data_IF_222337471685
#
_entry.id   IF_222337471685
#
_cell.length_a   1.000
_cell.length_b   1.000
_cell.length_c   1.000
_cell.angle_alpha   90.00
_cell.angle_beta   90.00
_cell.angle_gamma   90.00
#
_symmetry.space_group_name_H-M   'P 1'
#
loop_
_entity.id
_entity.type
_entity.pdbx_description
1 polymer ?
#
# COMPACT_ATOMS: atom_id res chain seq x y z
N UNK A 1 -33.60 16.33 -26.84
CA UNK A 1 -33.02 16.22 -25.53
C UNK A 1 -31.43 16.59 -25.08
N UNK A 2 -31.19 17.34 -24.13
CA UNK A 2 -30.06 18.42 -24.49
C UNK A 2 -29.14 17.54 -22.91
N UNK A 3 -27.66 17.41 -24.04
CA UNK A 3 -26.51 17.52 -23.07
C UNK A 3 -26.05 18.67 -22.93
N UNK A 4 -25.69 18.99 -21.66
CA UNK A 4 -24.83 19.98 -21.47
C UNK A 4 -23.49 19.25 -21.04
N UNK A 5 -22.88 19.91 -22.19
CA UNK A 5 -21.14 19.72 -22.16
C UNK A 5 -20.85 20.97 -21.38
N UNK A 6 -19.95 20.46 -20.45
CA UNK A 6 -19.00 21.72 -19.36
C UNK A 6 -17.82 21.77 -19.95
N UNK A 7 -17.20 22.95 -20.07
CA UNK A 7 -16.11 23.38 -20.98
C UNK A 7 -15.09 22.31 -19.95
N UNK A 8 -13.71 21.88 -21.01
CA UNK A 8 -12.49 22.00 -20.59
C UNK A 8 -11.91 22.15 -22.00
N UNK A 9 -10.89 22.90 -22.15
CA UNK A 9 -9.93 23.62 -23.17
C UNK A 9 -9.32 22.68 -23.61
N UNK A 10 -9.37 21.92 -24.75
CA UNK A 10 -8.38 21.50 -25.76
C UNK A 10 -8.65 21.89 -27.40
N UNK A 11 -7.99 22.89 -28.02
CA UNK A 11 -8.39 23.55 -29.28
C UNK A 11 -8.70 22.04 -30.41
N UNK A 12 -8.26 20.63 -30.76
CA UNK A 12 -8.22 19.70 -31.18
C UNK A 12 -9.74 19.40 -31.16
N UNK A 13 -10.07 19.08 -29.91
CA UNK A 13 -11.40 18.64 -29.84
C UNK A 13 -13.12 19.58 -29.86
N UNK A 14 -12.68 21.21 -30.37
CA UNK A 14 -13.53 21.95 -30.86
C UNK A 14 -13.00 22.04 -32.78
N UNK A 15 -11.88 21.44 -32.85
CA UNK A 15 -12.11 21.46 -34.83
C UNK A 15 -13.10 19.88 -35.17
N UNK A 16 -12.65 18.88 -34.08
CA UNK A 16 -13.64 17.81 -34.34
C UNK A 16 -14.70 17.82 -34.12
N UNK A 17 -15.23 18.74 -33.68
CA UNK A 17 -16.73 19.01 -33.28
C UNK A 17 -17.55 19.62 -34.35
N UNK A 18 -16.77 20.88 -35.11
CA UNK A 18 -16.81 21.89 -35.66
C UNK A 18 -17.25 20.95 -37.13
N UNK A 19 -16.31 19.90 -37.82
CA UNK A 19 -15.78 19.00 -38.86
C UNK A 19 -17.43 18.34 -38.79
N UNK A 20 -17.63 17.67 -37.80
CA UNK A 20 -18.52 16.49 -37.54
C UNK A 20 -19.97 17.24 -37.71
N UNK A 21 -20.24 18.88 -37.17
CA UNK A 21 -21.50 19.08 -37.45
C UNK A 21 -21.64 19.57 -38.44
N UNK A 22 -20.74 19.64 -39.08
CA UNK A 22 -21.10 19.98 -40.61
C UNK A 22 -20.68 19.10 -41.23
N UNK A 23 -20.28 17.78 -41.14
CA UNK A 23 -20.76 16.30 -42.26
C UNK A 23 -21.93 16.07 -41.80
N UNK A 24 -22.50 15.99 -40.77
CA UNK A 24 -23.89 15.34 -40.11
C UNK A 24 -25.03 16.20 -40.81
N UNK A 25 -25.11 18.11 -40.82
CA UNK A 25 -25.88 18.63 -41.63
C UNK A 25 -25.52 18.70 -42.78
N UNK A 26 -24.56 18.37 -43.69
CA UNK A 26 -24.73 18.11 -44.68
C UNK A 26 -25.35 16.56 -45.53
N UNK A 27 -24.81 15.56 -44.49
CA UNK A 27 -25.39 14.48 -44.54
C UNK A 27 -27.19 14.14 -44.18
N UNK A 28 -27.58 14.74 -43.90
CA UNK A 28 -29.07 15.13 -43.12
C UNK A 28 -29.92 15.64 -43.73
N UNK A 29 -29.19 16.85 -45.20
CA UNK A 29 -29.72 17.34 -46.11
C UNK A 29 -29.90 16.60 -47.37
N UNK A 30 -29.30 15.28 -47.53
CA UNK A 30 -28.89 14.68 -48.44
C UNK A 30 -29.66 13.65 -48.31
N UNK A 31 -30.57 13.34 -47.48
CA UNK A 31 -31.30 11.94 -47.20
C UNK A 31 -32.70 11.92 -46.98
N UNK A 32 -34.14 11.85 -47.79
CA UNK A 32 -35.45 11.57 -47.96
C UNK A 32 -35.91 10.25 -47.42
N UNK A 33 -35.00 9.29 -46.92
CA UNK A 33 -35.32 8.17 -47.00
C UNK A 33 -35.36 7.61 -45.44
N UNK A 34 -36.20 7.19 -44.91
CA UNK A 34 -36.60 6.94 -43.51
C UNK A 34 -35.19 5.76 -42.82
N UNK A 35 -35.00 4.61 -44.19
CA UNK A 35 -34.16 3.65 -43.45
C UNK A 35 -32.77 3.99 -43.54
N UNK A 36 -32.13 4.83 -43.67
CA UNK A 36 -31.00 5.50 -43.72
C UNK A 36 -30.54 6.41 -42.62
N UNK A 37 -31.28 6.90 -42.08
CA UNK A 37 -31.32 7.48 -40.62
C UNK A 37 -31.51 6.34 -39.60
N UNK A 38 -31.95 5.58 -39.77
CA UNK A 38 -31.90 4.58 -38.34
C UNK A 38 -30.22 3.63 -38.68
N UNK A 39 -29.92 3.65 -39.78
CA UNK A 39 -28.66 3.32 -40.34
C UNK A 39 -27.55 3.71 -39.78
N UNK A 40 -27.54 4.60 -39.88
CA UNK A 40 -26.54 5.86 -39.12
C UNK A 40 -26.82 5.66 -37.84
N UNK A 41 -27.95 6.04 -37.01
CA UNK A 41 -28.52 5.91 -35.70
C UNK A 41 -27.49 4.60 -35.22
N UNK A 42 -28.06 3.20 -35.63
CA UNK A 42 -27.42 2.23 -35.39
C UNK A 42 -26.16 2.22 -35.46
N UNK A 43 -25.58 2.74 -35.87
CA UNK A 43 -23.76 2.54 -36.04
C UNK A 43 -23.01 3.80 -35.29
N UNK A 44 -23.69 4.71 -35.28
CA UNK A 44 -22.96 5.94 -33.80
C UNK A 44 -23.43 5.28 -32.83
N UNK A 45 -24.54 4.57 -32.75
CA UNK A 45 -24.49 3.98 -31.40
C UNK A 45 -23.79 2.48 -31.01
N UNK A 46 -23.08 1.89 -31.86
CA UNK A 46 -22.45 0.47 -31.77
C UNK A 46 -21.03 1.30 -32.01
N UNK A 47 -21.04 2.39 -32.19
CA UNK A 47 -19.57 2.83 -32.27
C UNK A 47 -19.22 3.80 -30.99
N UNK A 48 -20.41 4.82 -30.34
CA UNK A 48 -20.37 4.84 -29.10
C UNK A 48 -20.03 3.95 -27.83
N UNK A 49 -20.82 2.18 -28.29
CA UNK A 49 -20.81 1.51 -27.19
C UNK A 49 -19.13 1.02 -27.12
N UNK A 50 -18.55 0.46 -28.28
CA UNK A 50 -17.37 0.21 -28.86
C UNK A 50 -16.65 1.09 -27.76
N UNK A 51 -16.78 2.80 -28.09
CA UNK A 51 -15.95 3.71 -27.29
C UNK A 51 -16.00 3.71 -25.96
N UNK A 52 -17.14 3.47 -25.65
CA UNK A 52 -17.24 3.46 -23.93
C UNK A 52 -16.60 2.30 -23.41
N UNK A 53 -15.93 1.03 -24.24
CA UNK A 53 -15.08 -0.28 -23.63
C UNK A 53 -13.77 -0.31 -24.06
N UNK A 54 -13.29 0.86 -24.75
CA UNK A 54 -11.70 0.75 -25.01
C UNK A 54 -11.11 0.95 -23.69
N UNK A 55 -10.29 -0.21 -23.37
CA UNK A 55 -8.77 -0.21 -22.01
C UNK A 55 -8.07 1.65 -22.41
N UNK A 56 -8.33 2.59 -20.88
CA UNK A 56 -7.25 3.45 -21.61
C UNK A 56 -5.66 2.70 -21.87
N UNK A 57 -5.03 3.14 -22.92
CA UNK A 57 -3.92 2.96 -23.38
C UNK A 57 -2.61 2.27 -22.18
N UNK A 58 -2.95 3.96 -21.20
CA UNK A 58 -2.07 3.23 -20.36
C UNK A 58 -2.56 2.30 -18.95
N UNK A 59 -3.39 1.88 -19.23
CA UNK A 59 -4.07 0.31 -18.45
C UNK A 59 -3.09 -0.59 -18.85
N UNK A 60 -3.06 -0.52 -20.47
CA UNK A 60 -2.64 -1.34 -20.87
C UNK A 60 -0.97 -1.88 -21.12
N UNK A 61 -0.43 -0.83 -20.92
CA UNK A 61 0.64 -0.27 -21.26
C UNK A 61 1.73 -0.59 -19.50
N UNK A 62 0.76 -0.68 -18.62
CA UNK A 62 0.90 -1.51 -17.03
C UNK A 62 0.66 -2.55 -16.74
N UNK A 63 0.16 -3.11 -17.93
CA UNK A 63 -0.13 -5.00 -17.38
C UNK A 63 1.51 -5.79 -17.73
N UNK A 64 1.66 -6.14 -16.96
CA UNK A 64 2.52 -7.37 -16.52
C UNK A 64 2.07 -9.03 -17.11
N UNK A 65 2.97 -8.91 -18.01
CA UNK A 65 2.68 -10.01 -18.67
C UNK A 65 3.03 -11.28 -18.30
N UNK A 66 4.48 -11.60 -17.43
CA UNK A 66 4.78 -12.72 -16.43
C UNK A 66 6.07 -11.61 -15.74
N UNK A 67 6.35 -11.80 -13.93
CA UNK A 67 7.49 -11.70 -13.52
C UNK A 67 8.42 -12.97 -13.62
N UNK A 68 9.92 -12.46 -13.81
CA UNK A 68 10.70 -13.57 -13.74
C UNK A 68 10.38 -14.63 -12.62
N UNK A 69 10.74 -16.09 -13.47
CA UNK A 69 10.90 -16.76 -11.90
C UNK A 69 9.19 -17.05 -11.54
N UNK A 70 8.36 -16.23 -12.35
CA UNK A 70 6.54 -16.02 -11.43
C UNK A 70 6.01 -17.71 -12.12
N UNK A 71 5.58 -18.74 -11.18
CA UNK A 71 4.62 -19.98 -11.54
C UNK A 71 3.37 -19.04 -12.41
N UNK A 72 2.60 -20.18 -13.53
CA UNK A 72 1.35 -20.00 -14.01
C UNK A 72 0.62 -19.48 -13.33
N UNK A 73 -0.76 -18.00 -13.82
CA UNK A 73 -1.29 -17.62 -13.04
C UNK A 73 -2.28 -17.28 -13.75
N UNK A 74 -3.92 -17.54 -13.60
CA UNK A 74 -4.99 -16.88 -14.55
C UNK A 74 -5.75 -15.20 -14.03
N UNK A 75 -5.02 -14.97 -13.29
CA UNK A 75 -5.18 -13.56 -12.94
C UNK A 75 -4.16 -12.49 -13.46
N UNK A 76 -5.09 -11.34 -13.81
CA UNK A 76 -4.30 -9.80 -14.90
C UNK A 76 -3.13 -9.51 -13.59
N UNK A 77 -2.20 -8.69 -13.67
CA UNK A 77 -1.46 -7.54 -13.02
C UNK A 77 -1.22 -6.58 -13.61
N UNK A 78 -0.77 -5.89 -13.16
CA UNK A 78 -0.22 -4.38 -13.27
C UNK A 78 0.11 -3.64 -12.46
N UNK A 79 1.41 -2.33 -13.02
CA UNK A 79 2.54 -2.05 -12.45
C UNK A 79 3.01 -1.08 -12.88
N UNK A 80 3.14 -0.01 -12.29
CA UNK A 80 3.60 1.36 -12.81
C UNK A 80 3.63 2.38 -11.89
N UNK A 81 3.31 3.50 -12.46
CA UNK A 81 3.66 5.15 -11.51
C UNK A 81 2.40 6.09 -11.75
N UNK A 82 2.19 6.53 -10.88
CA UNK A 82 0.83 7.80 -11.08
C UNK A 82 1.79 9.02 -10.40
N UNK A 83 2.08 10.22 -11.38
CA UNK A 83 2.07 11.09 -10.39
C UNK A 83 1.27 11.54 -9.43
N UNK A 84 1.35 12.59 -8.76
CA UNK A 84 0.80 12.61 -7.65
C UNK A 84 0.80 14.57 -7.48
N UNK A 85 2.37 14.75 -7.48
CA UNK A 85 2.52 16.41 -7.65
C UNK A 85 3.90 16.44 -8.78
N UNK A 86 3.24 17.42 -9.89
CA UNK A 86 3.82 17.82 -10.99
C UNK A 86 5.02 18.58 -10.40
N UNK A 87 4.70 19.71 -10.13
CA UNK A 87 5.89 20.49 -9.28
C UNK A 87 7.07 20.24 -8.59
N UNK A 88 6.67 19.34 -7.62
CA UNK A 88 7.91 18.51 -7.38
C UNK A 88 8.29 17.30 -7.52
N UNK A 89 8.18 16.72 -8.85
CA UNK A 89 8.09 15.45 -9.33
C UNK A 89 7.80 14.13 -8.80
N UNK A 90 6.83 14.22 -7.61
CA UNK A 90 6.64 13.01 -7.09
C UNK A 90 5.61 12.08 -7.99
N UNK A 91 6.08 11.00 -7.87
CA UNK A 91 5.21 9.75 -8.35
C UNK A 91 5.67 8.51 -7.40
N UNK A 92 4.28 7.91 -7.41
CA UNK A 92 3.48 6.62 -6.64
C UNK A 92 3.42 5.62 -7.92
N UNK A 93 5.10 4.55 -6.94
CA UNK A 93 4.39 2.74 -7.61
C UNK A 93 3.55 2.32 -7.23
N UNK A 94 2.84 1.78 -8.10
CA UNK A 94 1.98 0.34 -7.78
C UNK A 94 1.78 -0.92 -8.08
N UNK A 95 1.94 -1.94 -7.75
CA UNK A 95 1.28 -3.24 -7.96
C UNK A 95 0.04 -3.73 -7.89
N UNK A 96 -0.54 -3.88 -9.02
CA UNK A 96 -2.08 -4.33 -8.46
C UNK A 96 -2.44 -5.76 -9.14
N UNK A 97 -3.11 -6.47 -8.87
CA UNK A 97 -4.05 -7.67 -8.95
C UNK A 97 -5.04 -7.73 -9.04
N UNK A 98 -5.80 -8.28 -10.24
CA UNK A 98 -7.10 -8.70 -10.00
C UNK A 98 -7.15 -9.88 -9.25
N UNK A 99 -8.28 -10.34 -8.84
CA UNK A 99 -9.21 -11.38 -8.40
C UNK A 99 -8.62 -12.43 -8.97
N UNK A 100 -8.37 -13.93 -8.08
CA UNK A 100 -8.08 -15.17 -8.77
C UNK A 100 -9.79 -15.31 -9.95
N UNK A 101 -10.71 -15.06 -9.52
CA UNK A 101 -12.04 -15.49 -9.92
C UNK A 101 -13.14 -14.04 -9.79
N UNK A 102 -13.25 -13.94 -11.46
CA UNK A 102 -14.91 -13.20 -11.09
C UNK A 102 -14.23 -11.42 -10.69
N UNK A 103 -13.30 -10.77 -10.94
CA UNK A 103 -13.03 -9.99 -10.98
C UNK A 103 -13.92 -8.75 -10.52
N UNK A 104 -14.40 -8.75 -12.21
CA UNK A 104 -15.81 -7.88 -12.16
C UNK A 104 -16.48 -7.97 -10.97
N UNK A 105 -16.84 -8.67 -10.04
CA UNK A 105 -17.67 -8.80 -9.14
C UNK A 105 -17.31 -8.40 -7.38
N UNK A 106 -15.77 -8.30 -7.34
CA UNK A 106 -14.73 -8.71 -6.58
C UNK A 106 -14.42 -7.31 -6.12
N UNK A 107 -14.28 -6.65 -4.43
CA UNK A 107 -14.31 -5.57 -4.50
C UNK A 107 -12.50 -5.06 -4.70
N UNK A 108 -12.31 -3.92 -4.29
CA UNK A 108 -11.23 -3.21 -4.56
C UNK A 108 -10.68 -2.47 -3.43
N UNK A 109 -9.19 -3.15 -2.41
CA UNK A 109 -8.72 -3.36 -1.61
C UNK A 109 -7.38 -2.24 -2.21
N UNK A 110 -6.89 -0.91 -1.20
CA UNK A 110 -5.86 -0.86 -1.29
C UNK A 110 -4.85 -1.07 0.10
N UNK A 111 -3.93 -2.05 0.01
CA UNK A 111 -2.39 -2.67 0.86
C UNK A 111 -1.92 -1.52 1.26
N UNK A 112 -1.52 -1.00 2.41
CA UNK A 112 -0.94 0.37 2.90
C UNK A 112 0.18 -0.55 4.21
N UNK A 113 1.92 -0.90 3.87
CA UNK A 113 2.62 -1.14 4.70
C UNK A 113 2.65 0.03 5.71
N UNK A 114 3.01 -0.01 7.15
CA UNK A 114 3.43 1.02 8.02
C UNK A 114 4.83 1.90 8.16
N UNK A 115 5.66 1.26 8.57
CA UNK A 115 6.87 1.79 8.92
C UNK A 115 7.28 2.87 10.23
N UNK A 116 7.22 4.19 9.83
CA UNK A 116 6.63 4.67 8.65
C UNK A 116 7.95 4.67 7.64
N UNK A 117 7.38 5.10 6.01
CA UNK A 117 8.34 4.16 5.20
C UNK A 117 8.74 3.13 4.34
N UNK A 118 8.00 2.07 4.74
CA UNK A 118 8.06 0.33 4.44
C UNK A 118 7.24 0.92 3.06
N UNK A 119 7.54 -0.51 2.14
CA UNK A 119 6.94 -0.67 1.02
C UNK A 119 6.08 -2.07 1.18
N UNK A 120 4.86 -1.61 0.73
CA UNK A 120 3.55 -2.67 0.70
C UNK A 120 4.18 -3.73 -0.43
N UNK A 121 5.09 -3.39 -1.20
CA UNK A 121 5.23 -4.42 -2.70
C UNK A 121 6.13 -5.48 -1.70
N UNK A 122 6.85 -5.18 -0.89
CA UNK A 122 7.83 -5.61 -0.09
C UNK A 122 7.36 -7.08 0.84
N UNK A 123 6.66 -6.25 1.45
CA UNK A 123 5.94 -6.61 2.66
C UNK A 123 4.67 -7.58 2.43
N UNK A 124 3.46 -6.48 2.01
CA UNK A 124 2.02 -6.77 1.85
C UNK A 124 1.85 -7.91 0.64
N UNK A 125 2.78 -7.58 -0.45
CA UNK A 125 2.63 -8.26 -1.37
C UNK A 125 3.13 -9.50 -1.82
N UNK A 126 4.74 -9.18 -1.12
CA UNK A 126 5.91 -10.43 -1.25
C UNK A 126 5.48 -11.33 0.24
N UNK A 127 5.09 -11.05 1.46
CA UNK A 127 5.42 -11.60 2.53
C UNK A 127 4.08 -11.59 3.37
N UNK A 128 2.86 -11.10 3.54
CA UNK A 128 1.59 -10.97 3.70
C UNK A 128 1.03 -11.78 2.96
N UNK A 129 0.00 -10.95 2.10
CA UNK A 129 -1.43 -11.19 1.55
C UNK A 129 -1.36 -11.23 -0.17
N UNK A 130 -0.27 -10.54 -0.44
CA UNK A 130 -0.09 -10.94 -2.23
C UNK A 130 -0.09 -12.64 -2.50
N UNK A 131 -0.05 -12.38 -3.74
CA UNK A 131 -0.16 -13.80 -4.57
C UNK A 131 1.33 -14.49 -4.56
N UNK A 132 2.33 -14.17 -4.54
CA UNK A 132 2.88 -14.64 -4.62
C UNK A 132 4.08 -14.24 -3.15
N UNK A 133 5.13 -15.26 -2.98
CA UNK A 133 6.21 -15.55 -2.17
C UNK A 133 7.47 -15.77 -2.47
N UNK A 134 8.67 -14.84 -2.03
CA UNK A 134 9.89 -14.83 -3.07
C UNK A 134 10.64 -16.26 -2.43
N UNK A 135 11.30 -16.91 -3.59
CA UNK A 135 12.00 -17.65 -2.76
C UNK A 135 13.40 -17.19 -2.03
N UNK A 136 14.67 -18.21 -0.75
CA UNK A 136 15.57 -17.91 -0.54
C UNK A 136 16.55 -17.38 -0.91
N UNK A 137 16.69 -17.70 -2.43
CA UNK A 137 17.62 -17.00 -3.23
C UNK A 137 17.60 -15.77 -4.23
N UNK A 138 15.94 -15.19 -4.08
CA UNK A 138 15.71 -13.94 -4.38
C UNK A 138 15.61 -14.55 -5.94
N UNK A 139 15.23 -15.11 -6.68
CA UNK A 139 15.57 -15.64 -8.38
C UNK A 139 14.16 -16.28 -8.62
N UNK A 140 12.88 -16.47 -7.61
CA UNK A 140 11.92 -16.96 -8.18
C UNK A 140 11.13 -16.70 -7.36
N UNK A 141 9.56 -17.11 -7.51
CA UNK A 141 8.16 -16.86 -6.86
C UNK A 141 7.82 -18.43 -6.86
N UNK A 142 7.13 -18.35 -5.75
CA UNK A 142 6.13 -18.92 -5.63
C UNK A 142 4.83 -18.70 -5.48
N UNK A 143 3.67 -19.78 -5.19
CA UNK A 143 2.20 -19.41 -4.51
C UNK A 143 2.33 -19.11 -3.37
N UNK A 144 1.37 -18.50 -3.15
CA UNK A 144 0.99 -18.01 -1.57
C UNK A 144 -0.41 -18.58 -1.04
N UNK A 145 -0.71 -19.93 -0.69
CA UNK A 145 -2.33 -20.40 -0.63
C UNK A 145 -3.71 -19.82 0.09
N UNK A 146 -2.77 -18.86 0.51
CA UNK A 146 -3.62 -17.53 1.90
C UNK A 146 -3.48 -16.35 0.89
N UNK A 147 -3.52 -16.14 -0.28
CA UNK A 147 -3.63 -15.25 -0.71
C UNK A 147 -4.80 -14.50 -0.51
N UNK A 148 -4.95 -13.11 -0.66
CA UNK A 148 -6.10 -12.33 -0.34
C UNK A 148 -7.10 -11.82 -1.64
N UNK A 149 -6.03 -12.01 -2.30
CA UNK A 149 -6.70 -11.99 -4.10
C UNK A 149 -7.42 -13.01 -4.86
N UNK A 150 -7.49 -14.09 -3.75
CA UNK A 150 -8.67 -14.96 -3.91
C UNK A 150 -10.11 -13.90 -3.82
N UNK A 151 -10.39 -13.26 -2.97
CA UNK A 151 -11.37 -12.48 -2.43
C UNK A 151 -11.63 -11.08 -2.73
N UNK A 152 -10.52 -10.20 -3.26
CA UNK A 152 -10.34 -9.03 -3.49
C UNK A 152 -9.07 -8.62 -4.77
N UNK A 153 -9.75 -7.65 -5.85
CA UNK A 153 -9.21 -7.02 -6.46
C UNK A 153 -7.73 -6.50 -5.25
N UNK A 154 -6.40 -6.21 -5.21
CA UNK A 154 -5.65 -5.49 -4.05
C UNK A 154 -5.15 -5.03 -5.21
N UNK A 155 -4.75 -3.06 -4.84
CA UNK A 155 -3.75 -2.62 -4.72
C UNK A 155 -2.83 -2.55 -3.87
N UNK A 156 -1.30 -2.67 -4.21
CA UNK A 156 -0.19 -2.47 -3.27
C UNK A 156 0.60 -1.05 -3.41
N UNK A 157 0.49 -0.38 -2.70
CA UNK A 157 0.72 1.36 -3.16
C UNK A 157 2.14 1.47 -1.96
N UNK A 158 3.08 1.63 -2.70
CA UNK A 158 4.25 2.24 -2.34
C UNK A 158 4.29 3.48 -1.86
N UNK A 159 4.19 3.97 -0.74
CA UNK A 159 3.93 5.83 -0.12
C UNK A 159 4.34 5.68 0.95
N UNK A 160 4.75 6.91 1.23
CA UNK A 160 4.93 8.02 0.35
C UNK A 160 5.95 7.98 -0.92
N UNK A 161 6.08 8.87 -1.85
CA UNK A 161 7.30 9.33 -2.00
C UNK A 161 8.77 9.31 -1.53
N UNK A 162 9.89 7.84 -1.93
CA UNK A 162 10.88 7.61 -1.66
C UNK A 162 10.55 6.71 -0.84
N UNK A 163 9.29 6.00 -1.16
CA UNK A 163 8.95 4.70 -0.61
C UNK A 163 9.81 2.97 -1.57
N UNK A 164 10.60 2.10 -1.60
CA UNK A 164 10.97 1.53 -2.90
C UNK A 164 10.94 1.97 -3.89
N UNK A 165 10.25 2.26 -4.95
CA UNK A 165 10.50 2.39 -6.32
C UNK A 165 9.96 3.64 -6.13
N UNK A 166 8.99 4.40 -5.36
CA UNK A 166 8.03 5.57 -5.16
C UNK A 166 9.29 6.41 -5.29
N UNK A 167 8.95 7.56 -6.28
CA UNK A 167 10.03 8.88 -5.97
C UNK A 167 9.53 10.16 -5.49
N UNK A 168 10.70 11.30 -5.68
CA UNK A 168 10.57 12.55 -6.00
C UNK A 168 11.93 12.82 -6.75
N UNK A 169 11.42 14.10 -7.21
CA UNK A 169 12.76 14.74 -8.03
C UNK A 169 13.13 16.01 -7.65
N UNK A 170 12.71 16.21 -5.91
CA UNK A 170 12.54 17.56 -5.22
C UNK A 170 12.97 16.91 -3.61
N UNK A 171 14.53 16.65 -3.43
CA UNK A 171 15.27 16.45 -1.82
C UNK A 171 14.82 16.65 -0.94
N UNK A 172 14.35 17.86 -1.37
CA UNK A 172 13.69 18.50 0.23
C UNK A 172 12.20 17.71 1.09
N UNK A 173 11.65 16.92 -0.45
CA UNK A 173 10.77 16.53 0.21
C UNK A 173 11.06 15.23 1.01
N UNK A 174 11.87 14.39 0.93
CA UNK A 174 12.09 13.28 1.87
C UNK A 174 12.66 13.70 2.73
N UNK A 175 13.32 15.08 3.32
CA UNK A 175 13.28 15.77 4.42
C UNK A 175 12.39 15.60 5.24
N UNK A 176 11.54 16.40 4.50
CA UNK A 176 9.74 16.97 5.12
C UNK A 176 8.86 15.98 5.02
N UNK A 177 9.21 14.32 5.23
CA UNK A 177 8.15 13.58 5.55
C UNK A 177 7.24 14.15 6.57
N UNK A 178 6.00 13.35 6.38
CA UNK A 178 4.56 12.69 7.29
C UNK A 178 3.52 12.60 6.74
N UNK A 179 2.39 12.51 7.78
CA UNK A 179 1.17 11.58 8.01
C UNK A 179 0.26 12.29 7.17
N UNK A 180 -0.03 14.00 7.06
CA UNK A 180 -0.78 14.48 6.24
C UNK A 180 -0.26 14.34 4.78
N UNK A 181 0.98 15.02 4.17
CA UNK A 181 1.10 15.43 2.96
C UNK A 181 0.89 13.41 2.13
N UNK A 182 1.23 12.26 2.90
CA UNK A 182 1.12 11.09 2.87
C UNK A 182 0.06 11.04 2.20
N UNK A 183 -1.07 11.11 2.66
CA UNK A 183 -2.67 10.88 2.68
C UNK A 183 -2.73 11.43 1.82
N UNK A 184 -2.78 12.88 1.82
CA UNK A 184 -2.87 13.75 0.62
C UNK A 184 -2.59 13.21 -0.68
N UNK A 185 -1.45 12.80 -0.93
CA UNK A 185 -0.66 12.14 -2.32
C UNK A 185 -1.22 11.06 -2.29
N UNK A 186 -1.71 9.95 -1.23
CA UNK A 186 -2.72 8.67 -1.83
C UNK A 186 -3.64 8.92 -1.67
N UNK A 187 -4.86 9.93 -1.77
CA UNK A 187 -5.45 10.48 -2.11
C UNK A 187 -5.64 10.84 -3.58
N UNK A 188 -4.77 11.62 -4.22
CA UNK A 188 -4.18 12.06 -5.16
C UNK A 188 -4.16 11.07 -6.33
N UNK A 189 -3.49 10.02 -5.92
CA UNK A 189 -3.06 8.60 -6.35
C UNK A 189 -4.51 8.12 -7.09
N UNK A 190 -5.44 7.56 -5.87
CA UNK A 190 -6.40 6.56 -6.12
C UNK A 190 -7.37 7.43 -7.12
N UNK A 191 -7.42 8.67 -7.34
CA UNK A 191 -8.03 10.08 -8.38
C UNK A 191 -7.76 9.44 -9.88
N UNK A 192 -6.63 9.88 -9.85
CA UNK A 192 -5.60 9.18 -11.21
C UNK A 192 -5.84 8.09 -11.68
N UNK A 193 -5.66 7.10 -10.62
CA UNK A 193 -5.79 5.81 -10.95
C UNK A 193 -6.57 4.90 -11.09
N UNK A 194 -7.85 5.59 -10.85
CA UNK A 194 -9.82 5.14 -11.20
C UNK A 194 -9.26 5.88 -12.59
N UNK A 195 -8.90 7.24 -12.59
CA UNK A 195 -8.84 7.64 -14.18
C UNK A 195 -8.21 6.54 -15.34
N UNK A 196 -7.28 5.78 -14.95
CA UNK A 196 -6.75 4.96 -15.70
C UNK A 196 -7.21 4.03 -15.95
N UNK A 197 -7.96 3.77 -14.60
CA UNK A 197 -8.70 1.84 -14.58
C UNK A 197 -10.00 2.62 -14.40
N UNK A 198 -11.44 2.69 -15.11
CA UNK A 198 -12.16 3.44 -14.66
C UNK A 198 -13.41 2.08 -14.92
N UNK A 199 -13.30 0.62 -15.12
CA UNK A 199 -13.62 -0.11 -14.36
C UNK A 199 -14.03 -0.61 -12.77
N UNK A 200 -12.90 -0.18 -12.00
CA UNK A 200 -12.91 0.00 -10.59
C UNK A 200 -13.18 1.29 -10.10
N UNK A 201 -13.68 1.96 -10.90
CA UNK A 201 -14.65 3.54 -10.09
C UNK A 201 -16.44 3.12 -9.80
N UNK A 202 -16.53 3.62 -8.68
CA UNK A 202 -17.84 3.20 -8.14
C UNK A 202 -17.96 1.90 -7.41
N UNK A 203 -17.01 1.17 -7.82
CA UNK A 203 -16.76 -0.69 -6.77
C UNK A 203 -16.56 -0.05 -5.73
N UNK A 204 -17.02 -0.94 -4.73
CA UNK A 204 -16.86 -1.08 -3.00
C UNK A 204 -15.15 -1.07 -2.91
N UNK A 205 -15.18 -0.24 -2.47
CA UNK A 205 -13.31 -0.03 -2.05
C UNK A 205 -13.43 -0.43 -0.45
N UNK A 206 -12.13 -0.92 -0.18
CA UNK A 206 -11.73 -0.58 1.16
C UNK A 206 -10.38 -0.31 1.20
N UNK A 207 -9.91 0.37 2.51
CA UNK A 207 -8.39 0.08 2.70
C UNK A 207 -7.91 -0.75 3.49
N UNK A 208 -6.93 -1.23 3.76
CA UNK A 208 -6.25 -1.94 4.43
C UNK A 208 -4.70 -1.93 4.76
N UNK A 209 -4.27 -2.59 5.78
CA UNK A 209 -3.19 -1.90 6.25
C UNK A 209 -2.52 -2.33 7.27
N UNK A 210 -1.15 -2.26 7.95
CA UNK A 210 -0.65 -3.00 9.09
C UNK A 210 0.44 -2.48 9.78
N UNK A 211 0.65 -1.98 11.00
CA UNK A 211 1.72 -1.31 11.53
C UNK A 211 1.79 0.00 11.62
N UNK A 212 2.36 1.07 11.36
CA UNK A 212 2.29 2.24 11.07
C UNK A 212 1.12 2.46 10.34
N UNK A 213 0.78 1.71 9.43
CA UNK A 213 -0.70 2.21 8.50
C UNK A 213 -1.62 2.27 9.31
N UNK A 214 -1.40 2.00 10.38
CA UNK A 214 -2.73 2.56 11.53
C UNK A 214 -2.94 3.92 11.72
N UNK A 215 -2.04 4.96 11.28
CA UNK A 215 -2.12 6.22 10.57
C UNK A 215 -2.07 6.16 8.89
N UNK A 216 -2.18 5.70 8.35
CA UNK A 216 -2.23 6.31 6.88
C UNK A 216 -3.62 5.67 6.40
N UNK A 217 -3.87 4.72 7.39
CA UNK A 217 -5.40 4.40 6.67
C UNK A 217 -6.47 5.26 6.93
N UNK A 218 -6.87 5.75 8.42
CA UNK A 218 -7.49 6.38 9.14
C UNK A 218 -7.65 7.86 8.00
N UNK A 219 -6.56 8.14 8.16
CA UNK A 219 -6.02 9.36 7.75
C UNK A 219 -6.66 9.53 6.26
N UNK A 220 -6.09 8.55 5.16
CA UNK A 220 -6.55 8.40 3.72
C UNK A 220 -8.30 8.64 3.97
N UNK A 221 -8.73 7.49 4.67
CA UNK A 221 -10.27 7.42 4.95
C UNK A 221 -11.09 8.24 5.33
N UNK A 222 -10.72 9.44 6.02
CA UNK A 222 -10.86 10.26 6.32
C UNK A 222 -10.73 11.43 5.02
N UNK A 223 -9.48 11.51 4.57
CA UNK A 223 -9.53 12.34 3.33
C UNK A 223 -10.25 12.01 2.05
N UNK A 224 -10.97 11.24 1.72
CA UNK A 224 -11.91 10.27 1.20
C UNK A 224 -13.21 10.52 1.28
N UNK A 225 -13.65 10.59 2.38
CA UNK A 225 -14.92 10.60 3.33
C UNK A 225 -14.93 12.41 2.87
N UNK A 226 -14.25 13.35 3.45
CA UNK A 226 -14.29 14.65 3.04
C UNK A 226 -14.26 15.04 1.39
N UNK A 227 -13.58 14.12 0.91
CA UNK A 227 -13.49 14.80 -0.78
C UNK A 227 -14.97 14.30 -1.50
N UNK A 228 -15.53 12.86 -0.97
CA UNK A 228 -16.56 12.57 -1.35
C UNK A 228 -17.64 12.94 -0.67
N UNK A 229 -17.95 14.04 0.28
CA UNK A 229 -18.89 15.14 0.51
C UNK A 229 -18.63 16.26 -0.13
N UNK A 230 -17.22 16.38 -0.64
CA UNK A 230 -17.56 17.82 -1.44
C UNK A 230 -17.95 17.92 -3.23
N UNK A 231 -18.19 16.23 -3.20
CA UNK A 231 -18.25 16.22 -4.68
C UNK A 231 -19.68 15.35 -5.18
N UNK A 232 -20.26 15.74 -5.89
CA UNK A 232 -22.06 15.42 -6.12
C UNK A 232 -21.79 13.79 -6.74
N UNK A 233 -20.55 13.53 -7.91
CA UNK A 233 -20.62 12.61 -8.13
C UNK A 233 -19.31 11.80 -7.62
N UNK A 234 -18.91 10.80 -6.67
CA UNK A 234 -17.55 10.81 -6.42
C UNK A 234 -17.29 9.41 -6.84
N UNK A 235 -16.47 8.97 -7.46
CA UNK A 235 -15.92 7.95 -8.11
C UNK A 235 -15.47 6.78 -6.70
N UNK A 236 -14.50 7.32 -5.51
CA UNK A 236 -14.36 6.58 -4.86
C UNK A 236 -15.40 5.85 -4.33
N UNK A 237 -16.17 4.56 -4.06
CA UNK A 237 -17.12 4.59 -2.99
C UNK A 237 -16.50 3.58 -1.86
N UNK A 238 -15.95 4.27 -0.62
CA UNK A 238 -15.29 3.92 0.17
C UNK A 238 -16.26 2.92 1.13
N UNK A 239 -16.16 2.06 1.61
CA UNK A 239 -17.42 1.41 2.66
C UNK A 239 -16.33 1.26 3.91
N UNK A 240 -15.52 1.24 4.44
CA UNK A 240 -14.44 0.69 5.51
C UNK A 240 -13.15 0.44 5.28
N UNK A 241 -12.12 0.15 6.68
CA UNK A 241 -11.47 -0.16 6.39
C UNK A 241 -10.88 -1.01 7.26
N UNK A 242 -9.58 -1.71 7.36
CA UNK A 242 -9.07 -2.98 7.71
C UNK A 242 -7.67 -2.15 8.69
N UNK A 243 -7.40 -2.26 10.26
CA UNK A 243 -5.82 -2.16 10.37
C UNK A 243 -5.45 -3.81 11.28
N UNK A 244 -4.72 -4.13 11.04
CA UNK A 244 -4.34 -4.84 11.83
C UNK A 244 -2.40 -4.47 12.46
N UNK A 245 -2.20 -5.02 13.56
CA UNK A 245 -1.37 -4.18 14.51
C UNK A 245 -0.70 -3.41 14.53
N UNK A 246 -1.82 -2.86 14.52
CA UNK A 246 -1.74 -0.76 13.82
C UNK A 246 -1.36 -0.14 15.26
N UNK A 247 -0.71 0.78 14.90
CA UNK A 247 -0.18 2.26 15.67
C UNK A 247 -1.40 2.96 15.45
N UNK A 248 -2.02 3.34 16.90
CA UNK A 248 -3.53 3.33 17.39
C UNK A 248 -3.36 4.52 17.99
N UNK A 249 -2.65 4.67 18.99
CA UNK A 249 -2.78 5.59 20.13
C UNK A 249 -1.67 5.42 20.90
N UNK A 250 -0.67 6.38 20.92
CA UNK A 250 0.54 6.31 21.19
C UNK A 250 0.66 5.74 23.11
N UNK A 251 0.16 5.81 23.92
CA UNK A 251 -0.58 5.65 24.83
C UNK A 251 -0.90 3.93 25.09
N UNK A 252 -1.41 3.94 24.81
CA UNK A 252 -1.99 2.50 25.08
C UNK A 252 -1.37 1.35 24.27
N UNK A 253 -0.82 1.75 23.23
CA UNK A 253 -0.13 0.77 22.32
C UNK A 253 1.69 0.34 23.34
N UNK A 254 1.67 1.89 23.81
CA UNK A 254 3.68 1.80 24.40
C UNK A 254 3.13 0.88 25.75
N UNK A 255 1.81 0.90 26.45
CA UNK A 255 1.93 0.36 27.63
C UNK A 255 1.30 -1.48 26.88
N UNK A 256 0.70 -1.13 26.74
CA UNK A 256 0.43 -2.21 26.24
C UNK A 256 1.52 -3.31 25.56
N UNK A 257 2.40 -2.88 24.37
CA UNK A 257 3.89 -3.42 23.95
C UNK A 257 4.26 -3.65 25.03
N UNK A 258 5.01 -2.91 26.54
CA UNK A 258 6.02 -3.22 27.89
C UNK A 258 5.23 -3.85 28.56
N UNK A 259 3.90 -4.30 28.31
CA UNK A 259 3.12 -5.24 29.51
C UNK A 259 2.93 -6.32 28.49
N UNK A 260 3.34 -6.84 27.19
CA UNK A 260 3.64 -7.83 26.61
C UNK A 260 4.95 -8.13 26.55
N UNK A 261 6.06 -7.47 26.52
CA UNK A 261 7.17 -7.90 26.83
C UNK A 261 7.37 -8.88 28.43
N UNK A 262 6.87 -8.46 29.15
CA UNK A 262 6.95 -8.55 30.59
C UNK A 262 6.34 -10.01 30.61
N UNK A 263 5.00 -9.58 30.14
CA UNK A 263 3.94 -10.86 30.90
C UNK A 263 4.80 -12.62 29.69
N UNK A 264 5.45 -12.11 28.64
CA UNK A 264 6.16 -13.01 27.99
C UNK A 264 7.45 -13.02 28.55
N UNK A 265 8.31 -13.00 29.93
CA UNK A 265 9.44 -13.08 30.45
C UNK A 265 10.41 -12.41 29.16
N UNK A 266 9.73 -11.54 28.28
CA UNK A 266 11.30 -11.00 27.45
C UNK A 266 11.78 -10.09 28.13
N UNK A 267 11.37 -9.50 29.08
CA UNK A 267 11.99 -8.24 29.91
C UNK A 267 12.26 -8.53 31.52
N UNK A 268 12.55 -8.68 32.32
CA UNK A 268 12.61 -8.45 33.55
C UNK A 268 11.44 -8.25 34.82
N UNK A 269 11.47 -8.08 35.54
CA UNK A 269 10.37 -7.48 36.63
C UNK A 269 11.20 -5.95 36.66
N UNK A 270 12.50 -6.43 36.91
CA UNK A 270 13.10 -4.52 36.99
C UNK A 270 13.06 -3.61 36.17
N UNK A 271 13.05 -4.61 34.79
CA UNK A 271 13.62 -3.68 33.71
C UNK A 271 11.99 -3.22 33.31
N UNK A 272 10.88 -3.82 33.52
CA UNK A 272 9.45 -3.29 33.58
C UNK A 272 8.85 -2.32 34.42
N UNK A 273 9.44 -2.44 35.57
CA UNK A 273 9.53 -1.78 37.00
C UNK A 273 9.67 -0.07 36.77
N UNK A 274 10.86 -0.24 35.85
CA UNK A 274 11.92 0.58 35.29
C UNK A 274 11.12 1.73 34.01
N UNK A 275 10.56 1.14 33.38
CA UNK A 275 9.86 1.69 32.19
C UNK A 275 8.94 2.61 32.42
N UNK A 276 8.04 1.79 33.33
CA UNK A 276 6.89 2.10 33.85
C UNK A 276 6.35 3.37 34.68
N UNK A 277 8.27 3.51 35.70
CA UNK A 277 8.41 4.78 36.32
C UNK A 277 9.01 5.96 35.51
N UNK A 278 10.37 5.52 34.21
CA UNK A 278 10.59 6.59 33.98
C UNK A 278 9.65 7.42 32.41
N UNK A 279 9.63 6.56 31.29
CA UNK A 279 8.26 6.57 30.28
C UNK A 279 7.03 7.49 30.81
N UNK A 280 7.02 8.78 30.23
CA UNK A 280 5.29 9.31 29.94
C UNK A 280 5.20 8.92 28.90
N UNK A 281 4.35 8.09 28.38
CA UNK A 281 3.35 7.53 26.94
C UNK A 281 2.62 8.71 26.70
N UNK A 282 2.21 9.90 27.33
CA UNK A 282 1.36 10.67 26.88
C UNK A 282 2.27 11.80 26.25
N UNK A 283 4.32 12.09 26.79
CA UNK A 283 4.15 12.81 26.02
C UNK A 283 4.95 12.80 24.76
N UNK A 284 4.95 13.79 24.21
CA UNK A 284 4.79 14.20 22.70
C UNK A 284 6.65 13.77 22.59
N UNK A 285 7.36 13.59 23.60
CA UNK A 285 8.96 13.07 23.27
C UNK A 285 9.44 12.36 24.39
N UNK A 286 9.85 11.63 24.68
CA UNK A 286 10.45 10.74 25.56
C UNK A 286 11.51 11.43 26.18
N UNK A 287 11.79 10.54 27.17
CA UNK A 287 12.69 11.54 28.11
C UNK A 287 13.82 10.37 27.55
N UNK A 288 15.42 10.76 28.09
CA UNK A 288 16.72 10.31 27.73
C UNK A 288 16.48 9.25 28.59
N UNK A 289 16.06 9.20 29.86
CA UNK A 289 16.09 8.21 30.64
C UNK A 289 15.07 7.14 30.38
N UNK A 290 14.09 7.30 29.66
CA UNK A 290 12.59 6.26 29.65
C UNK A 290 13.69 5.71 28.06
N UNK A 291 14.41 6.44 26.94
CA UNK A 291 15.14 5.72 25.93
C UNK A 291 16.40 4.83 26.55
N UNK A 292 16.95 5.59 27.39
CA UNK A 292 18.14 4.12 28.55
C UNK A 292 17.35 3.33 28.81
N UNK A 293 16.17 3.48 29.58
CA UNK A 293 16.06 1.63 29.85
C UNK A 293 15.32 0.94 28.74
N UNK A 294 14.71 1.58 27.96
CA UNK A 294 14.10 0.65 26.56
C UNK A 294 15.21 0.29 25.85
N UNK A 295 16.42 0.95 25.70
CA UNK A 295 17.53 0.52 24.74
C UNK A 295 17.88 -0.42 25.39
N UNK A 296 18.31 -0.36 27.05
CA UNK A 296 18.33 -2.12 27.88
C UNK A 296 17.58 -2.80 27.41
N UNK A 297 16.53 -2.15 27.53
CA UNK A 297 15.21 -3.90 27.24
C UNK A 297 15.44 -4.45 26.56
N UNK A 298 15.81 -3.69 24.62
CA UNK A 298 15.97 -4.40 23.67
C UNK A 298 17.65 -4.60 23.64
N UNK A 299 18.51 -4.17 23.79
CA UNK A 299 19.97 -4.79 23.45
C UNK A 299 20.70 -6.07 24.42
N UNK A 300 19.73 -6.05 25.62
CA UNK A 300 20.45 -6.75 26.62
C UNK A 300 19.41 -7.88 27.14
N UNK A 301 18.11 -7.64 27.50
CA UNK A 301 17.00 -8.80 27.67
C UNK A 301 16.57 -9.16 26.41
N UNK A 302 15.85 -8.96 25.30
CA UNK A 302 15.48 -9.63 24.00
C UNK A 302 16.42 -11.21 23.63
N UNK A 303 17.88 -10.59 23.71
CA UNK A 303 18.65 -11.38 23.01
C UNK A 303 18.72 -11.51 21.40
N UNK A 304 18.74 -12.85 20.64
CA UNK A 304 18.76 -13.28 19.86
C UNK A 304 16.73 -13.23 19.04
N UNK A 305 15.49 -13.27 19.63
CA UNK A 305 14.25 -12.98 19.62
C UNK A 305 14.44 -12.08 18.60
N UNK A 306 13.51 -12.78 17.46
CA UNK A 306 12.70 -11.58 16.79
C UNK A 306 12.07 -11.08 16.95
N UNK A 307 11.80 -9.85 16.91
CA UNK A 307 10.77 -8.68 17.06
C UNK A 307 8.83 -8.40 16.86
N UNK A 308 8.92 -9.47 15.81
CA UNK A 308 7.69 -9.63 14.78
C UNK A 308 6.95 -11.53 15.52
N UNK A 309 8.24 -12.10 16.26
CA UNK A 309 7.88 -13.49 16.53
C UNK A 309 8.59 -14.09 17.95
N UNK A 310 8.05 -13.83 18.80
CA UNK A 310 8.79 -14.49 20.15
C UNK A 310 9.46 -15.77 19.89
N UNK A 311 8.94 -17.09 19.39
CA UNK A 311 9.35 -17.82 19.06
C UNK A 311 10.40 -18.21 17.58
N UNK A 312 10.57 -16.92 17.15
CA UNK A 312 11.26 -17.57 16.08
C UNK A 312 13.09 -16.18 16.40
N UNK A 313 14.01 -16.84 16.28
CA UNK A 313 15.29 -16.22 16.40
C UNK A 313 14.88 -15.44 15.01
N UNK A 314 15.60 -13.97 15.39
CA UNK A 314 15.89 -13.08 14.48
C UNK A 314 16.87 -13.43 13.13
N UNK A 315 16.81 -12.81 12.27
CA UNK A 315 17.52 -13.39 11.17
C UNK A 315 18.84 -12.73 11.01
N UNK A 316 19.18 -12.36 11.60
CA UNK A 316 20.89 -11.71 12.18
C UNK A 316 21.57 -12.81 13.01
N UNK A 317 21.01 -13.76 14.20
CA UNK A 317 21.36 -14.70 14.52
C UNK A 317 21.11 -16.28 13.85
N UNK A 318 20.12 -16.38 12.84
CA UNK A 318 20.56 -17.26 11.60
C UNK A 318 21.23 -17.26 10.81
N UNK A 319 21.66 -15.99 10.47
CA UNK A 319 22.94 -16.11 9.57
C UNK A 319 24.39 -16.03 10.03
N UNK A 320 24.45 -15.59 11.41
CA UNK A 320 25.69 -16.01 12.08
C UNK A 320 26.02 -17.09 12.52
N UNK A 321 26.94 -18.07 12.16
CA UNK A 321 27.39 -19.42 11.77
C UNK A 321 27.56 -19.42 13.51
N UNK A 322 27.84 -18.35 14.51
CA UNK A 322 27.93 -18.38 16.07
C UNK A 322 26.57 -18.53 16.70
N UNK A 323 25.48 -19.10 16.18
CA UNK A 323 24.25 -18.89 17.05
C UNK A 323 24.44 -20.11 17.81
N UNK A 324 24.52 -19.85 19.05
CA UNK A 324 24.93 -20.75 20.13
C UNK A 324 23.90 -21.78 20.16
N UNK A 325 23.81 -23.00 19.87
CA UNK A 325 23.29 -24.86 19.57
C UNK A 325 22.96 -24.79 21.15
N UNK A 326 21.66 -24.25 21.64
CA UNK A 326 21.26 -24.59 23.18
C UNK A 326 21.14 -26.27 23.64
N UNK A 327 21.98 -26.43 24.05
CA UNK A 327 21.85 -27.92 24.17
C UNK A 327 21.53 -27.91 25.55
N UNK A 328 20.84 -29.36 25.25
CA UNK A 328 19.91 -29.96 26.86
C UNK A 328 20.49 -31.11 27.03
N UNK A 329 21.10 -31.37 27.95
CA UNK A 329 21.96 -32.98 27.44
C UNK A 329 23.04 -32.76 26.78
N UNK A 330 22.88 -34.32 26.08
CA UNK A 330 23.58 -34.94 24.95
C UNK A 330 22.42 -34.45 23.73
N UNK A 331 21.10 -33.99 23.54
CA UNK A 331 20.23 -33.80 22.67
C UNK A 331 20.49 -31.94 22.15
N UNK A 332 20.76 -32.05 20.89
CA UNK A 332 20.90 -30.85 20.17
C UNK A 332 19.32 -30.69 19.31
N UNK A 333 19.19 -29.77 20.36
CA UNK A 333 17.48 -29.29 19.97
C UNK A 333 17.49 -28.25 18.74
N UNK A 334 17.19 -29.26 17.40
CA UNK A 334 17.11 -28.49 16.20
C UNK A 334 15.73 -27.56 16.05
N UNK A 335 16.34 -26.62 16.68
CA UNK A 335 14.72 -25.08 16.59
C UNK A 335 14.54 -25.84 15.10
N UNK A 336 13.20 -26.39 14.78
CA UNK A 336 12.50 -26.27 13.62
C UNK A 336 12.17 -24.99 13.68
N UNK A 337 12.02 -24.07 12.30
CA UNK A 337 11.35 -22.36 12.37
C UNK A 337 9.95 -23.09 11.90
N UNK A 338 8.75 -22.84 12.97
CA UNK A 338 7.34 -23.16 12.21
C UNK A 338 7.23 -21.82 11.66
N UNK A 339 7.12 -22.31 9.99
CA UNK A 339 5.60 -20.91 9.32
C UNK A 339 6.46 -19.90 9.14
N UNK A 340 6.87 -18.84 10.35
CA UNK A 340 7.87 -17.56 9.48
C UNK A 340 9.10 -17.73 9.53
N UNK A 341 9.58 -17.18 8.39
CA UNK A 341 11.49 -16.93 8.09
C UNK A 341 11.21 -15.50 7.84
N UNK A 342 12.29 -14.89 9.12
CA UNK A 342 12.55 -13.58 9.61
C UNK A 342 13.24 -13.01 8.45
N UNK A 343 14.23 -13.78 7.53
CA UNK A 343 14.75 -13.60 6.46
C UNK A 343 14.33 -12.87 5.29
N UNK A 344 13.08 -12.80 5.03
CA UNK A 344 12.47 -12.30 3.90
C UNK A 344 12.48 -11.16 3.30
N UNK A 345 12.46 -10.25 4.01
CA UNK A 345 13.22 -8.94 3.40
C UNK A 345 14.07 -9.17 2.55
N UNK A 346 15.66 -9.76 2.99
CA UNK A 346 16.86 -9.70 2.14
C UNK A 346 16.27 -10.65 1.15
N UNK A 347 15.26 -11.30 0.88
CA UNK A 347 15.11 -12.13 -0.81
C UNK A 347 14.22 -11.02 -1.48
N UNK A 348 13.31 -10.22 -0.65
CA UNK A 348 12.64 -9.17 -1.56
C UNK A 348 13.71 -8.16 -2.07
N UNK A 349 14.88 -7.81 -1.43
CA UNK A 349 16.02 -6.91 -1.86
C UNK A 349 16.52 -7.29 -2.92
N UNK A 350 17.08 -9.01 -2.99
CA UNK A 350 17.53 -9.17 -3.95
C UNK A 350 16.93 -9.58 -5.08
N UNK A 351 15.76 -10.27 -5.32
CA UNK A 351 14.52 -10.06 -6.74
C UNK A 351 14.65 -8.43 -7.14
N UNK A 352 14.03 -7.40 -6.33
CA UNK A 352 13.76 -6.08 -7.02
C UNK A 352 14.46 -5.29 -7.22
N UNK A 353 15.80 -5.93 -6.81
CA UNK A 353 17.12 -5.03 -7.28
C UNK A 353 17.33 -5.45 -8.73
N UNK A 354 16.56 -6.92 -9.26
CA UNK A 354 17.04 -7.73 -10.60
C UNK A 354 16.75 -6.87 -12.06
N UNK A 355 17.58 -6.59 -12.69
CA UNK A 355 17.08 -5.42 -14.12
C UNK A 355 15.99 -6.29 -14.78
N UNK A 356 15.85 -7.79 -14.49
CA UNK A 356 14.81 -8.47 -15.26
C UNK A 356 13.47 -8.08 -14.69
N UNK A 357 13.22 -8.34 -13.53
CA UNK A 357 12.56 -7.64 -12.64
C UNK A 357 11.49 -6.52 -12.29
N UNK A 358 12.98 -5.57 -12.86
CA UNK A 358 12.80 -3.79 -12.82
C UNK A 358 11.81 -3.94 -13.97
N UNK A 359 12.55 -4.36 -14.93
CA UNK A 359 12.09 -3.90 -16.51
C UNK A 359 10.39 -4.64 -16.12
N UNK A 360 10.14 -5.85 -16.05
CA UNK A 360 8.83 -6.87 -16.53
C UNK A 360 7.60 -5.91 -15.43
N UNK A 361 8.43 -5.38 -13.99
CA UNK A 361 7.29 -4.94 -13.21
C UNK A 361 6.69 -3.11 -13.68
N UNK A 362 7.92 -2.39 -15.12
CA UNK A 362 8.08 -0.85 -15.58
C UNK A 362 8.33 -0.21 -14.24
N UNK A 363 8.95 -0.90 -13.41
CA UNK A 363 10.02 0.27 -11.90
C UNK A 363 11.13 0.64 -12.73
N UNK A 364 11.64 1.88 -11.84
CA UNK A 364 12.94 2.43 -12.24
C UNK A 364 13.21 2.62 -13.66
N UNK A 365 12.04 3.21 -13.83
CA UNK A 365 12.41 3.65 -15.12
C UNK A 365 12.72 4.93 -15.72
N UNK A 366 12.85 5.79 -14.81
CA UNK A 366 13.78 7.27 -14.36
C UNK A 366 14.80 7.10 -14.00
N UNK A 367 15.36 5.61 -13.73
CA UNK A 367 16.84 5.70 -13.49
C UNK A 367 16.82 6.08 -12.30
N UNK A 368 16.55 5.26 -10.87
CA UNK A 368 16.71 6.18 -9.55
C UNK A 368 18.35 5.83 -9.01
N UNK A 369 18.66 6.75 -8.70
CA UNK A 369 20.07 6.86 -8.33
C UNK A 369 20.57 5.89 -7.24
N UNK A 370 19.71 5.26 -6.33
CA UNK A 370 19.84 4.08 -5.10
C UNK A 370 19.02 2.88 -5.38
N UNK A 371 19.57 1.79 -4.70
CA UNK A 371 19.08 0.03 -4.82
C UNK A 371 17.09 0.21 -4.18
N UNK A 372 16.80 -0.31 -4.84
CA UNK A 372 15.83 -0.54 -3.88
C UNK A 372 15.76 -1.40 -2.66
N UNK A 373 14.50 -0.76 -2.11
CA UNK A 373 14.84 -1.42 -0.14
C UNK A 373 13.69 -1.36 0.32
N UNK A 374 13.28 -2.34 1.06
CA UNK A 374 12.24 -2.46 1.79
C UNK A 374 11.38 -1.49 2.52
N UNK A 375 12.32 -0.40 3.25
CA UNK A 375 12.13 0.52 3.78
C UNK A 375 13.35 1.83 3.65
N UNK A 376 12.78 3.03 3.69
CA UNK A 376 13.44 3.84 3.79
C UNK A 376 14.14 4.88 5.12
N UNK A 377 15.34 4.48 4.96
CA UNK A 377 15.48 5.31 6.35
C UNK A 377 16.08 6.91 6.32
N UNK A 378 15.92 7.32 5.47
CA UNK A 378 15.64 8.54 5.09
C UNK A 378 14.46 8.94 5.73
N UNK A 379 13.17 8.46 5.07
CA UNK A 379 11.98 9.33 5.92
C UNK A 379 11.68 9.00 6.98
N UNK A 380 11.97 7.77 7.46
CA UNK A 380 11.65 7.33 9.00
C UNK A 380 12.49 8.51 10.00
N UNK A 381 13.76 8.70 9.27
CA UNK A 381 14.47 9.90 10.22
C UNK A 381 13.77 11.44 10.39
N UNK A 382 13.53 11.39 8.95
CA UNK A 382 12.71 12.60 8.70
C UNK A 382 11.21 12.80 8.96
N UNK A 383 10.30 11.95 9.50
CA UNK A 383 9.19 11.61 10.64
C UNK A 383 8.49 13.01 11.17
N UNK A 384 7.79 14.02 10.84
CA UNK A 384 7.54 14.96 11.31
C UNK A 384 6.33 15.57 11.82
N UNK A 385 5.07 14.67 11.60
CA UNK A 385 3.82 15.08 11.88
C UNK A 385 2.76 14.21 12.42
N UNK A 386 3.49 12.68 13.06
CA UNK A 386 2.79 11.68 13.87
C UNK A 386 1.92 12.55 14.55
N UNK A 387 0.52 12.32 14.48
CA UNK A 387 -0.52 12.48 15.78
C UNK A 387 -0.61 11.18 16.63
N UNK A 388 -0.30 11.59 18.04
CA UNK A 388 -0.31 11.11 18.88
C UNK A 388 -1.46 10.04 19.26
N UNK A 389 -2.65 10.52 18.52
CA UNK A 389 -3.96 8.96 18.25
C UNK A 389 -4.77 9.62 17.15
N UNK A 390 -5.19 8.26 16.27
CA UNK A 390 -6.32 8.06 15.60
C UNK A 390 -7.25 7.66 15.88
N UNK A 391 -8.09 7.39 17.13
CA UNK A 391 -9.48 7.15 17.71
C UNK A 391 -10.39 8.56 17.53
N UNK A 392 -9.69 9.91 17.68
CA UNK A 392 -10.66 10.87 17.03
C UNK A 392 -11.32 10.63 15.59
N UNK A 393 -10.79 10.19 14.94
CA UNK A 393 -10.55 10.18 13.19
C UNK A 393 -11.38 8.91 13.14
N UNK A 394 -11.07 7.23 14.08
CA UNK A 394 -12.01 6.42 13.81
C UNK A 394 -13.76 6.75 14.50
N UNK A 395 -13.77 7.80 15.30
CA UNK A 395 -14.96 8.33 16.14
C UNK A 395 -15.87 8.83 15.29
N UNK A 396 -15.11 9.98 14.57
CA UNK A 396 -15.81 10.63 13.14
C UNK A 396 -16.33 9.25 12.22
N UNK A 397 -15.45 8.40 11.61
CA UNK A 397 -15.78 7.78 10.35
C UNK A 397 -16.50 6.67 11.04
N UNK A 398 -16.61 6.45 12.32
CA UNK A 398 -17.89 4.88 12.56
C UNK A 398 -18.74 5.95 12.47
N UNK A 399 -19.22 7.13 13.06
CA UNK A 399 -20.30 7.98 13.08
C UNK A 399 -20.83 8.19 11.55
N UNK A 400 -20.24 8.23 10.49
CA UNK A 400 -20.42 8.37 9.36
C UNK A 400 -20.93 7.00 8.40
N UNK A 401 -20.84 6.15 9.10
CA UNK A 401 -21.38 4.72 8.77
C UNK A 401 -20.43 3.76 7.49
N UNK A 402 -18.96 4.01 8.46
CA UNK A 402 -18.06 3.11 7.49
C UNK A 402 -17.77 2.00 8.34
N UNK A 403 -17.67 1.18 7.52
CA UNK A 403 -16.90 0.00 8.51
C UNK A 403 -15.92 -0.22 8.60
N UNK A 404 -15.26 -0.61 10.29
CA UNK A 404 -13.71 -0.41 10.60
C UNK A 404 -13.79 -1.86 11.27
N UNK A 405 -12.43 -2.71 10.80
CA UNK A 405 -11.63 -3.51 11.37
C UNK A 405 -11.08 -3.60 12.45
N UNK A 406 -10.18 -3.77 13.33
CA UNK A 406 -9.08 -3.74 14.05
C UNK A 406 -8.91 -4.87 13.97
N UNK A 407 -7.69 -5.52 14.04
CA UNK A 407 -7.02 -6.75 14.36
C UNK A 407 -5.72 -6.50 14.79
N UNK A 408 -5.33 -7.80 16.18
CA UNK A 408 -4.05 -7.90 16.63
C UNK A 408 -3.97 -9.37 16.61
N UNK A 409 -2.64 -9.62 16.14
CA UNK A 409 -1.86 -11.13 16.24
C UNK A 409 -1.42 -11.22 17.40
N UNK A 410 -1.60 -12.12 18.63
CA UNK A 410 -0.75 -11.86 19.89
C UNK A 410 0.67 -11.60 20.19
N UNK A 411 1.17 -12.04 18.49
CA UNK A 411 2.68 -11.95 18.72
C UNK A 411 3.29 -10.68 18.30
N UNK A 412 2.91 -9.41 18.50
CA UNK A 412 3.40 -8.62 17.59
C UNK A 412 3.16 -6.87 18.36
N UNK A 413 3.73 -6.43 19.58
CA UNK A 413 3.90 -5.39 19.93
C UNK A 413 3.97 -4.60 19.30
N UNK A 414 3.38 -2.84 18.63
CA UNK A 414 4.14 -1.85 17.71
C UNK A 414 5.12 -1.11 18.40
N UNK A 415 5.93 -1.63 17.70
CA UNK A 415 7.56 -0.60 18.17
C UNK A 415 7.40 0.53 17.37
N UNK A 416 7.07 1.34 18.19
CA UNK A 416 7.37 3.07 17.66
C UNK A 416 8.85 3.29 17.78
N UNK A 417 9.33 3.55 16.80
CA UNK A 417 10.69 4.12 16.78
C UNK A 417 10.50 5.63 16.74
N UNK A 418 10.48 6.36 17.61
CA UNK A 418 11.34 7.73 17.76
C UNK A 418 12.30 8.17 17.53
#
# INVERSE_FOLDING_TARGET
MCVCIHHHNNSTVLALGFIFKRVVAKMVAAVQSKGFVISICYSLFLFGIVAANAVPKQQELDRISSLPGQPPVGFSQFSGYVTVNEKHGRALFYWFTEATTVPEKKPLLLWLNGGPGCSSVAYGASEEIGPFRINKTGSSLYLNKYSWNMEANILFLESPAGVGFSYTNTSSDLKDSGDDRTAQDALIFLTRWMSRFPAYRHREFYIAGESYAGHYVPQLAKKIHDYNKAHSNPIINLKGFMVGNAVTDNYYDSIGTVTFWWSHSMISDRTYKSIMKHCNFTAEKSSTRCDDVVSYAINHEFGDIDQYSIYTPSCLALTNKSARHIRLGNTLLHRQISGYDPCTENYAEKYYNRPDVQKAMHANTTGIPYKWTACSDVLIKNWNDSENSMLPIYKELIAAGLRIWVFRTGFFPPITKN
#
